data_IF_479148290244
#
_entry.id   IF_479148290244
#
_cell.length_a   1.000
_cell.length_b   1.000
_cell.length_c   1.000
_cell.angle_alpha   90.00
_cell.angle_beta   90.00
_cell.angle_gamma   90.00
#
_symmetry.space_group_name_H-M   'P 1'
#
loop_
_entity.id
_entity.type
_entity.pdbx_description
1 polymer ?
#
# COMPACT_ATOMS: atom_id res chain seq x y z
N UNK A 1 -13.01 -15.18 -16.81
CA UNK A 1 -13.12 -14.19 -15.59
C UNK A 1 -12.50 -13.04 -15.74
N UNK A 2 -12.98 -11.81 -15.45
CA UNK A 2 -12.66 -10.68 -15.38
C UNK A 2 -11.36 -10.43 -14.01
N UNK A 3 -10.38 -10.70 -14.42
CA UNK A 3 -9.48 -9.78 -13.09
C UNK A 3 -9.57 -9.32 -12.14
N UNK A 4 -9.67 -9.18 -10.82
CA UNK A 4 -9.78 -8.33 -9.29
C UNK A 4 -8.47 -7.88 -9.14
N UNK A 5 -8.05 -7.00 -8.55
CA UNK A 5 -7.07 -6.67 -7.77
C UNK A 5 -7.49 -5.80 -6.61
N UNK A 6 -6.77 -5.36 -5.57
CA UNK A 6 -6.57 -4.72 -4.75
C UNK A 6 -5.61 -3.89 -4.83
N UNK A 7 -5.77 -2.28 -4.25
CA UNK A 7 -4.69 -1.37 -4.31
C UNK A 7 -4.43 -0.60 -3.24
N UNK A 8 -3.12 -1.08 -2.67
CA UNK A 8 -2.79 -0.35 -1.55
C UNK A 8 -2.90 1.39 -1.41
N UNK A 9 -3.59 2.43 -1.72
CA UNK A 9 -3.85 3.85 -1.48
C UNK A 9 -3.30 4.15 -0.54
N UNK A 10 -1.89 4.93 -0.56
CA UNK A 10 -1.46 5.75 0.70
C UNK A 10 -1.63 7.05 0.28
N UNK A 11 -2.63 7.58 -0.40
CA UNK A 11 -2.78 9.05 -0.87
C UNK A 11 -1.49 10.09 -1.93
N UNK A 12 -0.26 8.96 -2.24
CA UNK A 12 0.49 9.84 -2.83
C UNK A 12 0.59 9.12 -4.19
N UNK A 13 1.24 10.28 -5.15
CA UNK A 13 1.44 10.15 -6.85
C UNK A 13 1.25 8.37 -6.93
N UNK A 14 2.83 7.69 -6.73
CA UNK A 14 3.15 6.82 -6.84
C UNK A 14 2.23 5.35 -6.76
N UNK A 15 1.26 5.34 -5.46
CA UNK A 15 -0.01 4.41 -5.06
C UNK A 15 -0.88 4.77 -6.41
N UNK A 16 -1.20 5.91 -6.87
CA UNK A 16 -2.51 6.49 -7.71
C UNK A 16 -1.89 5.83 -9.29
N UNK A 17 -0.65 6.40 -9.53
CA UNK A 17 -0.04 5.65 -10.32
C UNK A 17 -0.02 4.28 -11.01
N UNK A 18 0.34 3.49 -9.87
CA UNK A 18 0.29 2.44 -10.08
C UNK A 18 -1.18 1.78 -10.08
N UNK A 19 -1.82 2.45 -9.82
CA UNK A 19 -3.43 1.31 -10.01
C UNK A 19 -3.76 1.99 -11.49
N UNK A 20 -3.51 3.23 -11.81
CA UNK A 20 -4.11 3.74 -13.04
C UNK A 20 -3.15 2.79 -14.39
N UNK A 21 -2.27 2.33 -13.85
CA UNK A 21 -1.53 1.44 -15.07
C UNK A 21 -2.49 -0.16 -14.96
N UNK A 22 -2.54 -0.30 -14.09
CA UNK A 22 -3.53 -1.71 -13.79
C UNK A 22 -4.91 -1.75 -14.43
N UNK A 23 -5.50 -0.45 -14.11
CA UNK A 23 -6.96 -0.40 -14.40
C UNK A 23 -7.30 0.20 -16.20
N UNK A 24 -6.04 0.86 -16.42
CA UNK A 24 -6.07 1.27 -17.82
C UNK A 24 -5.50 -0.86 -18.54
N UNK A 25 -5.39 -1.89 -18.10
CA UNK A 25 -5.27 -3.29 -18.91
C UNK A 25 -6.67 -3.57 -19.08
N UNK A 26 -7.83 -2.83 -18.72
CA UNK A 26 -8.72 -3.37 -17.97
C UNK A 26 -9.65 -4.56 -16.55
N UNK A 27 -8.60 -4.49 -15.92
CA UNK A 27 -8.99 -5.39 -15.01
C UNK A 27 -9.64 -4.40 -13.82
N UNK A 28 -10.43 -5.00 -12.94
CA UNK A 28 -11.32 -4.16 -11.88
C UNK A 28 -10.49 -4.23 -10.91
N UNK A 29 -9.89 -2.66 -10.51
CA UNK A 29 -9.04 -2.27 -8.98
C UNK A 29 -10.56 -2.02 -8.07
N UNK A 30 -10.13 -2.14 -6.67
CA UNK A 30 -10.83 -1.34 -5.47
C UNK A 30 -9.29 -1.04 -4.51
N UNK A 31 -9.52 0.15 -4.13
CA UNK A 31 -8.67 0.44 -3.39
C UNK A 31 -8.82 0.23 -1.51
N UNK A 32 -7.72 0.04 -0.77
CA UNK A 32 -7.69 -0.43 0.23
C UNK A 32 -6.68 1.00 1.19
N UNK A 33 -7.00 1.16 2.39
CA UNK A 33 -6.04 2.14 2.91
C UNK A 33 -6.74 1.95 4.38
N UNK A 34 -5.51 1.61 5.19
CA UNK A 34 -5.61 1.47 6.64
C UNK A 34 -5.22 2.86 7.33
N UNK A 35 -5.91 3.20 8.36
CA UNK A 35 -5.91 3.87 9.25
C UNK A 35 -5.35 3.70 10.60
N UNK A 36 -3.73 3.74 10.90
CA UNK A 36 -2.96 3.28 11.82
C UNK A 36 -2.96 4.07 13.39
N UNK A 37 -3.44 5.36 13.09
CA UNK A 37 -3.43 6.66 13.97
C UNK A 37 -2.23 7.19 13.84
N UNK A 38 -1.28 6.48 13.28
CA UNK A 38 0.51 6.95 13.46
C UNK A 38 0.42 7.89 11.76
N UNK A 39 -0.64 8.06 11.18
CA UNK A 39 -0.53 8.44 9.64
C UNK A 39 0.18 10.27 9.92
N UNK A 40 1.50 10.28 8.76
CA UNK A 40 1.73 12.06 9.13
C UNK A 40 1.27 12.64 8.22
N UNK A 41 0.27 11.71 7.25
CA UNK A 41 -0.19 12.81 5.85
C UNK A 41 -1.55 13.91 6.87
N UNK A 42 -2.02 13.29 8.43
CA UNK A 42 -2.77 14.61 9.08
C UNK A 42 -2.03 15.47 9.71
N UNK A 43 -0.53 15.13 10.09
CA UNK A 43 -0.04 16.45 10.59
C UNK A 43 1.09 17.54 10.07
N UNK A 44 1.67 16.55 8.93
CA UNK A 44 2.55 17.54 7.94
C UNK A 44 1.69 18.53 7.37
N UNK A 45 0.70 18.74 7.17
CA UNK A 45 -0.65 19.46 6.22
C UNK A 45 -0.72 20.39 7.39
N UNK A 46 -0.73 20.11 8.69
CA UNK A 46 -1.17 20.96 9.81
C UNK A 46 -0.16 22.19 10.47
N UNK A 47 0.77 21.80 10.32
CA UNK A 47 1.90 22.07 10.58
C UNK A 47 2.45 23.15 9.51
N UNK A 48 2.57 23.69 8.29
CA UNK A 48 3.17 24.22 7.22
C UNK A 48 2.37 24.86 6.47
N UNK A 49 0.78 24.94 6.71
CA UNK A 49 -0.62 25.90 6.41
C UNK A 49 -0.92 26.68 7.63
N UNK A 50 0.06 27.87 7.76
CA UNK A 50 -0.95 28.97 8.54
C UNK A 50 -2.13 29.59 8.20
N UNK A 51 -2.50 29.00 7.11
CA UNK A 51 -4.26 29.13 6.75
C UNK A 51 -4.94 28.15 7.22
N UNK A 52 -5.78 28.36 8.35
CA UNK A 52 -6.81 27.82 9.29
C UNK A 52 -8.06 27.51 8.70
N UNK A 53 -8.18 27.38 7.69
CA UNK A 53 -9.46 27.45 6.53
C UNK A 53 -9.73 26.83 5.66
N UNK A 54 -8.66 25.83 5.22
CA UNK A 54 -8.56 24.52 4.22
C UNK A 54 -9.00 23.36 5.13
N UNK A 55 -10.75 22.76 4.73
CA UNK A 55 -11.08 21.45 5.27
C UNK A 55 -9.72 20.60 5.01
N UNK A 56 -9.05 19.51 6.07
CA UNK A 56 -8.15 18.50 5.65
C UNK A 56 -8.68 17.21 4.51
N UNK A 57 -8.36 17.46 3.56
CA UNK A 57 -8.76 16.44 2.65
C UNK A 57 -7.86 15.35 3.15
N UNK A 58 -8.56 14.38 2.79
CA UNK A 58 -8.39 12.47 2.65
C UNK A 58 -7.83 12.52 1.45
N UNK A 59 -6.20 12.49 1.19
CA UNK A 59 -5.68 12.35 0.03
C UNK A 59 -5.85 10.78 -0.31
N UNK A 60 -6.45 9.71 0.17
CA UNK A 60 -6.57 8.42 -0.12
C UNK A 60 -8.21 8.57 -0.43
N UNK A 61 -8.73 9.18 -0.40
CA UNK A 61 -10.47 9.18 -0.55
C UNK A 61 -10.09 9.99 -1.70
N UNK A 62 -9.66 11.28 -2.08
CA UNK A 62 -9.44 11.77 -3.19
C UNK A 62 -8.71 11.21 -4.41
N UNK A 63 -7.78 10.37 -4.15
CA UNK A 63 -7.06 9.75 -5.09
C UNK A 63 -8.46 8.07 -6.12
N UNK A 64 -8.88 8.06 -4.53
CA UNK A 64 -9.80 7.16 -5.05
C UNK A 64 -11.23 7.52 -5.85
N UNK A 65 -11.17 8.35 -5.46
CA UNK A 65 -12.47 9.47 -6.39
C UNK A 65 -11.93 9.93 -8.11
N UNK A 66 -10.79 10.17 -7.99
CA UNK A 66 -10.24 10.66 -9.13
C UNK A 66 -9.63 9.53 -10.18
N UNK A 67 -9.44 8.20 -9.75
CA UNK A 67 -9.42 7.25 -10.73
C UNK A 67 -10.81 6.31 -10.30
N UNK A 68 -11.93 6.90 -9.97
CA UNK A 68 -13.27 6.28 -10.00
C UNK A 68 -12.84 4.34 -9.59
N UNK A 69 -12.47 4.32 -8.70
CA UNK A 69 -12.62 3.24 -7.71
C UNK A 69 -12.84 3.07 -6.37
N UNK A 70 -13.39 2.15 -5.99
CA UNK A 70 -13.90 1.99 -4.42
C UNK A 70 -12.59 2.07 -3.85
N UNK A 71 -13.46 2.83 -2.49
CA UNK A 71 -11.99 2.93 -1.47
C UNK A 71 -12.49 2.13 0.21
N UNK A 72 -11.82 0.84 0.47
CA UNK A 72 -11.91 0.53 1.75
C UNK A 72 -11.34 1.06 2.81
N UNK A 73 -11.86 1.60 3.82
CA UNK A 73 -10.97 2.30 4.84
C UNK A 73 -10.73 1.51 6.05
N UNK A 74 -9.60 0.94 6.32
CA UNK A 74 -9.62 -0.42 7.61
C UNK A 74 -9.19 0.33 8.80
N UNK A 75 -9.48 0.48 9.68
CA UNK A 75 -8.95 0.92 10.84
C UNK A 75 -7.97 -0.05 11.84
N UNK A 76 -6.61 -0.10 11.63
CA UNK A 76 -6.10 -1.33 12.50
C UNK A 76 -4.99 -1.21 13.50
N UNK A 77 -5.27 0.41 14.21
CA UNK A 77 -4.73 1.49 15.29
C UNK A 77 -4.41 0.32 16.10
N UNK A 78 -4.66 -0.64 16.80
CA UNK A 78 -4.56 -1.69 18.49
C UNK A 78 -3.38 -2.66 17.40
N UNK A 79 -3.88 -2.99 16.32
CA UNK A 79 -2.85 -3.97 15.87
C UNK A 79 -1.30 -3.36 15.11
N UNK A 80 -1.52 -2.51 14.94
CA UNK A 80 -0.41 -1.49 14.66
C UNK A 80 0.48 -0.91 15.41
N UNK A 81 -0.39 -0.85 16.91
CA UNK A 81 0.84 -1.04 18.01
C UNK A 81 1.63 -2.05 17.99
N UNK A 82 1.34 -2.65 17.87
CA UNK A 82 2.95 -4.07 18.15
C UNK A 82 4.04 -3.45 17.07
N UNK A 83 3.91 -3.53 16.02
CA UNK A 83 4.55 -3.17 15.06
C UNK A 83 5.23 -1.67 15.21
N UNK A 84 5.19 -1.31 16.01
CA UNK A 84 5.58 0.30 16.52
C UNK A 84 6.47 -0.14 17.46
N UNK A 85 6.22 -1.11 18.82
CA UNK A 85 6.97 -0.82 20.00
C UNK A 85 7.67 -1.92 19.72
N UNK A 86 7.54 -3.08 18.93
CA UNK A 86 8.08 -4.54 18.87
C UNK A 86 8.43 -4.65 17.81
N UNK A 87 9.12 -4.24 16.38
CA UNK A 87 9.39 -4.37 15.32
C UNK A 87 10.63 -5.04 14.92
N UNK A 88 9.84 -6.25 14.14
CA UNK A 88 11.07 -7.67 14.14
C UNK A 88 12.38 -7.65 13.09
N UNK A 89 12.12 -6.43 12.41
CA UNK A 89 13.43 -6.00 11.41
C UNK A 89 13.82 -4.57 11.83
N UNK A 90 13.38 -4.25 13.26
CA UNK A 90 14.31 -2.90 13.79
C UNK A 90 13.54 -1.69 13.35
N UNK A 91 14.09 -0.59 14.03
CA UNK A 91 13.62 0.91 13.52
C UNK A 91 15.05 1.35 12.38
N UNK A 92 14.02 1.76 11.17
CA UNK A 92 15.17 2.98 10.72
C UNK A 92 15.21 4.21 11.21
N UNK A 93 15.93 5.34 10.44
CA UNK A 93 15.71 6.92 11.15
C UNK A 93 14.84 7.65 11.52
N UNK A 94 14.78 7.90 12.64
CA UNK A 94 13.76 8.55 13.64
C UNK A 94 12.83 7.27 14.22
N UNK A 95 13.07 6.51 14.91
CA UNK A 95 12.02 5.43 15.06
C UNK A 95 10.98 4.76 13.98
N UNK A 96 11.49 4.48 13.00
CA UNK A 96 10.34 4.41 12.08
C UNK A 96 10.62 2.89 11.71
N UNK A 97 9.50 2.41 11.97
CA UNK A 97 9.68 0.68 11.52
C UNK A 97 8.86 0.34 10.03
N UNK A 98 9.94 1.36 9.12
CA UNK A 98 9.45 1.35 7.67
C UNK A 98 9.00 -0.47 7.23
N UNK A 99 10.03 -1.06 7.55
CA UNK A 99 9.86 -2.87 6.68
C UNK A 99 8.73 -3.32 7.58
N UNK A 100 8.93 -3.42 8.86
CA UNK A 100 7.84 -4.22 9.35
C UNK A 100 6.47 -3.53 9.26
N UNK A 101 6.32 -2.20 8.86
CA UNK A 101 5.18 -1.36 8.73
C UNK A 101 4.62 -1.91 6.95
N UNK A 102 5.33 -2.02 6.00
CA UNK A 102 5.19 -2.40 5.07
C UNK A 102 4.24 -3.85 4.85
N UNK A 103 5.35 -5.02 5.55
CA UNK A 103 4.91 -6.04 5.98
C UNK A 103 3.42 -6.29 6.56
N UNK A 104 3.18 -5.56 7.32
CA UNK A 104 2.01 -5.49 8.02
C UNK A 104 1.04 -5.22 7.15
N UNK A 105 1.09 -3.93 6.55
CA UNK A 105 0.09 -3.27 5.79
C UNK A 105 -0.11 -4.54 4.18
N UNK A 106 0.64 -5.04 3.74
CA UNK A 106 0.44 -6.00 3.09
C UNK A 106 -0.14 -7.47 3.42
N UNK A 107 0.32 -7.83 4.64
CA UNK A 107 -0.28 -8.70 5.07
C UNK A 107 -1.65 -8.90 5.08
N UNK A 108 -2.24 -7.69 6.37
CA UNK A 108 -3.67 -6.99 6.17
C UNK A 108 -4.29 -6.79 4.68
N UNK A 109 -3.90 -6.20 3.83
CA UNK A 109 -4.50 -6.38 2.87
C UNK A 109 -4.60 -7.63 2.13
N UNK A 110 -3.74 -8.60 2.18
CA UNK A 110 -3.77 -10.12 2.00
C UNK A 110 -4.65 -10.99 2.50
N UNK A 111 -5.12 -11.34 3.83
CA UNK A 111 -5.92 -11.19 4.75
C UNK A 111 -6.82 -11.15 4.15
N UNK A 112 -7.61 -9.56 3.72
CA UNK A 112 -8.48 -9.10 3.25
C UNK A 112 -9.24 -9.53 2.04
N UNK A 113 -8.01 -9.36 0.89
CA UNK A 113 -8.59 -9.83 0.01
C UNK A 113 -8.48 -11.36 -0.57
N UNK A 114 -8.02 -11.81 0.22
CA UNK A 114 -8.65 -13.17 0.07
C UNK A 114 -9.34 -13.89 0.94
N UNK A 115 -10.32 -13.28 1.66
CA UNK A 115 -11.85 -13.32 2.03
C UNK A 115 -12.57 -13.94 1.67
N UNK A 116 -13.52 -15.06 1.33
CA UNK A 116 -14.27 -15.97 0.54
C UNK A 116 -15.64 -14.37 -0.58
N UNK A 117 -15.95 -13.85 0.34
CA UNK A 117 -16.89 -12.57 0.46
C UNK A 117 -16.01 -11.46 -0.40
N UNK A 118 -14.70 -11.27 -0.49
CA UNK A 118 -14.24 -10.22 -1.38
C UNK A 118 -13.28 -10.44 -2.54
N UNK A 119 -12.83 -12.19 -2.69
CA UNK A 119 -12.33 -12.76 -3.69
C UNK A 119 -11.77 -12.08 -4.74
N UNK A 120 -10.46 -10.80 -4.07
CA UNK A 120 -9.85 -10.25 -5.00
C UNK A 120 -8.52 -11.60 -5.59
N UNK A 121 -7.85 -11.20 -6.57
CA UNK A 121 -6.58 -12.20 -7.77
C UNK A 121 -5.31 -11.82 -7.15
N UNK A 122 -4.99 -10.25 -6.72
CA UNK A 122 -3.65 -10.03 -6.09
C UNK A 122 -3.54 -8.99 -5.97
N UNK A 123 -2.55 -8.24 -4.59
CA UNK A 123 -2.14 -6.69 -4.13
C UNK A 123 -1.70 -5.76 -5.12
N UNK A 124 -1.97 -4.73 -5.39
CA UNK A 124 -1.34 -3.73 -6.28
C UNK A 124 -0.09 -2.62 -4.65
N UNK A 125 0.67 -2.49 -5.44
CA UNK A 125 1.39 -1.25 -4.48
C UNK A 125 2.16 -0.31 -4.88
N UNK A 126 2.55 0.99 -4.84
CA UNK A 126 2.78 1.61 -5.60
C UNK A 126 4.72 1.98 -5.31
N UNK A 127 5.48 0.91 -4.94
CA UNK A 127 6.43 0.77 -4.62
C UNK A 127 7.67 0.89 -5.83
N UNK A 128 8.57 1.51 -5.76
CA UNK A 128 9.84 1.92 -6.83
C UNK A 128 10.94 1.64 -6.04
N UNK A 129 11.81 1.03 -6.76
CA UNK A 129 13.14 0.41 -6.50
C UNK A 129 14.18 1.24 -6.03
N UNK A 130 14.57 1.65 -4.78
CA UNK A 130 15.19 2.22 -4.52
C UNK A 130 14.78 3.93 -4.13
N UNK A 131 13.76 4.08 -3.88
CA UNK A 131 13.08 5.60 -4.19
C UNK A 131 13.10 5.70 -2.63
N UNK A 132 12.43 4.89 -1.70
CA UNK A 132 12.96 4.85 -0.03
C UNK A 132 13.56 4.18 0.24
N UNK A 133 14.37 4.10 1.30
CA UNK A 133 15.52 3.48 2.37
C UNK A 133 14.72 2.75 2.47
N UNK A 134 15.30 1.38 3.16
CA UNK A 134 14.24 -0.07 3.79
C UNK A 134 13.99 -0.69 3.29
N UNK A 135 12.54 -0.10 3.31
CA UNK A 135 11.39 -1.06 2.69
C UNK A 135 11.55 -0.97 0.78
N UNK A 136 11.99 -0.16 0.20
CA UNK A 136 11.99 0.17 -1.15
C UNK A 136 13.73 -0.49 -2.08
N UNK A 137 14.23 -1.35 -0.85
CA UNK A 137 15.48 -1.60 -1.72
C UNK A 137 15.24 -2.65 -2.28
N UNK A 138 16.16 -3.22 -3.81
CA UNK A 138 15.67 -4.69 -4.37
C UNK A 138 15.96 -5.54 -3.43
N UNK A 139 16.40 -5.68 -2.25
CA UNK A 139 17.03 -6.55 -1.55
C UNK A 139 16.06 -7.19 -0.38
N UNK A 140 15.29 -6.12 0.14
CA UNK A 140 13.71 -6.25 0.47
C UNK A 140 12.54 -6.52 0.06
N UNK A 141 12.55 -6.07 -0.67
CA UNK A 141 11.27 -6.53 -1.50
C UNK A 141 10.63 -7.50 -1.52
N UNK A 142 11.49 -8.60 -2.03
CA UNK A 142 11.29 -9.93 -1.57
C UNK A 142 11.08 -10.26 -0.25
N UNK A 143 11.36 -9.97 0.27
CA UNK A 143 11.31 -10.21 2.15
C UNK A 143 9.98 -9.53 2.21
N UNK A 144 9.28 -8.43 2.06
CA UNK A 144 8.01 -8.26 2.43
C UNK A 144 7.10 -9.18 1.57
N UNK A 145 7.55 -9.50 0.70
CA UNK A 145 6.33 -10.19 -0.52
C UNK A 145 5.93 -11.57 0.40
N UNK A 146 7.24 -12.34 0.72
CA UNK A 146 7.23 -13.44 1.36
C UNK A 146 6.74 -13.82 2.79
N UNK A 147 7.43 -12.45 3.57
CA UNK A 147 6.68 -12.16 4.93
C UNK A 147 5.58 -11.85 5.62
N UNK A 148 4.32 -11.26 4.83
CA UNK A 148 3.47 -10.74 4.15
C UNK A 148 2.49 -11.48 4.16
N UNK A 149 2.47 -13.10 2.98
CA UNK A 149 2.18 -14.31 3.45
C UNK A 149 1.58 -13.69 1.42
N UNK A 150 1.92 -12.47 0.91
CA UNK A 150 1.45 -11.97 -0.57
C UNK A 150 2.00 -13.10 -1.52
N UNK A 151 3.40 -13.18 -1.54
CA UNK A 151 4.59 -14.12 -2.29
C UNK A 151 4.44 -13.41 -3.42
N UNK A 152 3.95 -14.36 -4.75
CA UNK A 152 3.73 -14.24 -5.68
C UNK A 152 2.17 -13.20 -6.38
N UNK A 153 1.83 -13.04 -5.67
CA UNK A 153 0.61 -12.34 -5.57
C UNK A 153 0.93 -10.73 -5.43
N UNK A 154 1.73 -10.39 -5.22
CA UNK A 154 2.26 -8.87 -5.19
C UNK A 154 2.65 -8.26 -6.57
N UNK A 155 1.96 -7.74 -7.04
CA UNK A 155 2.17 -6.89 -8.33
C UNK A 155 2.98 -5.21 -7.77
N UNK A 156 4.09 -4.75 -8.30
CA UNK A 156 4.51 -3.77 -8.19
C UNK A 156 4.73 -2.82 -9.70
N UNK A 157 3.66 -2.25 -10.32
CA UNK A 157 3.53 -2.06 -11.38
C UNK A 157 4.84 -1.24 -12.23
N UNK A 158 5.23 0.20 -10.97
CA UNK A 158 6.48 0.77 -11.09
C UNK A 158 7.47 0.17 -11.35
N UNK A 159 8.20 -0.55 -11.16
CA UNK A 159 9.31 -1.57 -11.32
C UNK A 159 8.86 -2.83 -11.70
N UNK A 160 7.63 -3.33 -11.89
CA UNK A 160 7.89 -5.09 -12.51
C UNK A 160 8.99 -5.07 -13.21
N UNK A 161 9.36 -4.63 -14.42
CA UNK A 161 10.34 -4.70 -15.41
C UNK A 161 11.78 -5.52 -14.76
N UNK A 162 11.90 -4.84 -13.79
CA UNK A 162 13.05 -5.13 -12.53
C UNK A 162 13.04 -6.05 -11.78
N UNK A 163 12.08 -6.44 -11.35
CA UNK A 163 11.19 -7.68 -10.49
C UNK A 163 11.60 -8.67 -11.17
N UNK A 164 11.41 -10.11 -10.31
CA UNK A 164 10.58 -11.34 -10.88
C UNK A 164 9.58 -10.89 -10.85
N UNK A 165 9.48 -11.95 -12.58
CA UNK A 165 7.28 -12.19 -12.58
C UNK A 165 6.70 -12.60 -11.54
N UNK A 166 5.66 -11.98 -11.18
CA UNK A 166 4.95 -12.41 -10.37
C UNK A 166 3.38 -13.19 -11.43
N UNK A 167 2.48 -14.14 -10.62
CA UNK A 167 1.47 -14.75 -10.88
C UNK A 167 0.83 -13.73 -12.03
N UNK A 168 0.75 -12.58 -11.52
CA UNK A 168 -0.80 -12.05 -12.38
C UNK A 168 0.56 -11.17 -13.87
N UNK A 169 1.34 -11.39 -13.70
CA UNK A 169 2.49 -10.50 -15.13
C UNK A 169 2.32 -11.84 -15.77
N UNK A 170 2.22 -13.22 -15.03
CA UNK A 170 2.67 -14.82 -16.32
C UNK A 170 1.04 -15.12 -16.75
N UNK A 171 0.37 -14.35 -16.48
CA UNK A 171 -1.10 -14.48 -17.08
C UNK A 171 -1.47 -13.73 -17.92
#
# INVERSE_FOLDING_TARGET
MQRKAVSLISGGLDSMLATRVILDQGIHVEGINFFTGFCVEGHTHAIRSKDKKKEKRNNALWVAEELGIKLHIIDVIEEYKDVVLNPKHGYGQHLNPCLDCKIFMVNKAAAWAWMEENDFDFIITGEVIGQRPMSQRKATMPIIARESGADDRLLRPLCAKNLPLTLPERE
#
